data_IF_040579022511
#
_entry.id   IF_040579022511
#
_cell.length_a   1.000
_cell.length_b   1.000
_cell.length_c   1.000
_cell.angle_alpha   90.00
_cell.angle_beta   90.00
_cell.angle_gamma   90.00
#
_symmetry.space_group_name_H-M   'P 1'
#
loop_
_entity.id
_entity.type
_entity.pdbx_description
1 polymer ?
#
# COMPACT_ATOMS: atom_id res chain seq x y z
N UNK A 1 9.55 -1.10 14.36
CA UNK A 1 10.77 -0.04 13.98
C UNK A 1 11.06 0.53 14.93
N UNK A 2 12.23 0.89 15.68
CA UNK A 2 12.60 1.03 16.94
C UNK A 2 12.79 2.80 16.63
N UNK A 3 12.03 3.78 17.51
CA UNK A 3 12.12 5.00 17.81
C UNK A 3 12.69 5.39 18.65
N UNK A 4 13.38 6.66 18.18
CA UNK A 4 14.41 7.59 19.13
C UNK A 4 13.76 7.41 20.33
N UNK A 5 12.69 7.27 20.99
CA UNK A 5 12.79 7.10 22.88
C UNK A 5 12.68 5.65 23.24
N UNK A 6 13.27 4.67 22.31
CA UNK A 6 13.23 3.33 22.77
C UNK A 6 12.04 2.28 22.27
N UNK A 7 11.12 2.95 21.97
CA UNK A 7 10.34 2.12 21.66
C UNK A 7 10.06 1.41 20.70
N UNK A 8 8.72 -0.05 20.34
CA UNK A 8 8.55 -0.28 19.39
C UNK A 8 7.82 -0.21 18.70
N UNK A 9 7.74 0.66 17.79
CA UNK A 9 6.77 0.60 16.99
C UNK A 9 6.39 -0.02 15.76
N UNK A 10 4.91 -1.06 15.60
CA UNK A 10 4.16 -1.82 14.40
C UNK A 10 3.86 -0.95 14.08
N UNK A 11 3.57 -1.09 12.34
CA UNK A 11 3.21 -0.32 11.69
C UNK A 11 2.25 -1.04 10.51
N UNK A 12 1.33 -0.99 10.26
CA UNK A 12 0.39 -1.98 9.17
C UNK A 12 0.72 -1.52 7.64
N UNK A 13 1.14 -2.26 6.98
CA UNK A 13 1.37 -2.20 5.55
C UNK A 13 0.45 -2.73 4.78
N UNK A 14 -0.14 -2.21 3.67
CA UNK A 14 -0.75 -2.82 2.57
C UNK A 14 -0.16 -2.83 1.21
N UNK A 15 -0.30 -4.27 0.27
CA UNK A 15 0.30 -3.67 -0.73
C UNK A 15 -0.79 -4.72 -1.68
N UNK A 16 -1.19 -4.34 -2.63
CA UNK A 16 -2.39 -4.44 -3.45
C UNK A 16 -1.38 -4.69 -5.00
N UNK A 17 -2.04 -5.99 -5.62
CA UNK A 17 -1.64 -6.01 -6.84
C UNK A 17 -2.51 -6.78 -8.12
N UNK A 18 -3.20 -6.00 -8.78
CA UNK A 18 -4.21 -6.29 -9.46
C UNK A 18 -3.97 -6.77 -10.38
N UNK A 19 -3.18 -6.55 -11.89
CA UNK A 19 -3.35 -7.38 -12.95
C UNK A 19 -2.01 -6.48 -13.14
N UNK A 20 -1.23 -8.12 -13.82
CA UNK A 20 0.11 -8.24 -14.44
C UNK A 20 0.31 -8.42 -16.07
N UNK A 21 -0.78 -8.68 -16.59
CA UNK A 21 -1.41 -9.36 -17.91
C UNK A 21 -0.36 -8.26 -19.21
N UNK A 22 -0.19 -6.96 -18.69
CA UNK A 22 0.46 -5.65 -19.25
C UNK A 22 2.14 -5.68 -18.92
N UNK A 23 2.47 -6.41 -18.09
CA UNK A 23 3.72 -5.91 -17.54
C UNK A 23 3.66 -5.78 -16.08
N UNK A 24 4.92 -5.21 -15.66
CA UNK A 24 5.12 -4.97 -13.94
C UNK A 24 4.49 -3.95 -13.33
N UNK A 25 3.83 -4.63 -11.83
CA UNK A 25 2.74 -3.52 -11.59
C UNK A 25 3.28 -2.46 -11.21
N UNK A 26 2.67 -1.54 -11.36
CA UNK A 26 2.85 0.20 -11.43
C UNK A 26 1.83 0.64 -10.59
N UNK A 27 2.57 1.60 -8.90
CA UNK A 27 1.58 2.17 -8.29
C UNK A 27 2.64 2.90 -6.57
N UNK A 28 1.56 3.82 -6.66
CA UNK A 28 2.63 4.78 -5.90
C UNK A 28 2.69 3.99 -4.12
N UNK A 29 3.01 4.40 -3.17
CA UNK A 29 2.91 4.09 -1.83
C UNK A 29 2.35 5.75 -0.84
N UNK A 30 1.53 5.11 -0.17
CA UNK A 30 0.58 5.85 0.64
C UNK A 30 1.07 5.92 2.23
N UNK A 31 1.32 7.01 2.67
CA UNK A 31 1.17 6.78 4.10
C UNK A 31 -0.09 7.50 5.04
N UNK A 32 -0.60 7.24 5.13
CA UNK A 32 -2.10 7.97 6.01
C UNK A 32 -2.23 7.04 7.18
N UNK A 33 -3.05 7.79 8.24
CA UNK A 33 -3.45 7.14 9.54
C UNK A 33 -4.48 6.30 8.98
N UNK A 34 -5.37 6.32 8.37
CA UNK A 34 -6.49 6.02 8.03
C UNK A 34 -6.68 5.19 6.74
N UNK A 35 -5.13 4.31 6.67
CA UNK A 35 -4.97 3.90 5.22
C UNK A 35 -5.93 2.47 5.39
N UNK A 36 -6.61 1.46 4.72
CA UNK A 36 -7.59 0.47 4.93
C UNK A 36 -7.23 -0.46 3.71
N UNK A 37 -7.10 -2.29 3.85
CA UNK A 37 -6.98 -2.88 2.72
C UNK A 37 -7.55 -2.78 1.46
N UNK A 38 -8.80 -2.32 1.95
CA UNK A 38 -9.89 -2.27 0.49
C UNK A 38 -10.08 -1.02 0.16
N UNK A 39 -9.49 -0.17 0.66
CA UNK A 39 -8.78 1.44 -0.41
C UNK A 39 -8.08 1.20 -1.12
N UNK A 40 -6.62 0.43 -0.84
CA UNK A 40 -5.31 -0.21 -1.06
C UNK A 40 -6.20 -1.05 -2.41
N UNK A 41 -6.96 -1.77 -2.73
CA UNK A 41 -7.26 -2.70 -3.28
C UNK A 41 -8.11 -2.39 -4.45
N UNK A 42 -9.08 -1.05 -3.90
CA UNK A 42 -9.70 -0.02 -4.79
C UNK A 42 -8.80 0.60 -5.80
N UNK A 43 -7.73 1.24 -4.87
CA UNK A 43 -6.26 2.03 -5.62
C UNK A 43 -5.93 0.98 -7.01
N UNK A 44 -5.58 -0.32 -6.27
CA UNK A 44 -4.51 -0.89 -7.65
C UNK A 44 -5.41 -1.33 -8.71
N UNK A 45 -6.87 -1.70 -8.56
CA UNK A 45 -7.82 -1.98 -9.79
C UNK A 45 -7.59 -0.37 -10.34
N UNK A 46 -7.70 0.87 -9.89
CA UNK A 46 -7.47 1.84 -10.84
C UNK A 46 -5.99 2.32 -11.57
N UNK A 47 -5.48 1.71 -10.98
CA UNK A 47 -3.87 1.64 -11.69
C UNK A 47 -3.99 1.32 -12.91
N UNK A 48 -4.41 -0.04 -12.83
CA UNK A 48 -4.88 -1.21 -13.99
C UNK A 48 -5.38 -0.43 -15.10
N UNK A 49 -6.99 0.28 -14.93
CA UNK A 49 -7.55 0.61 -15.75
C UNK A 49 -7.74 2.40 -15.93
N UNK A 50 -6.37 2.77 -15.42
CA UNK A 50 -6.18 4.38 -15.56
C UNK A 50 -4.43 3.83 -17.36
#
# INVERSE_FOLDING_TARGET
>A
MKMEDGTTHIFEGYRAQHLDALGPYKGGIRYHPDVTADEIKALAKWMTLK
#
